data_IF_830835529044
#
_entry.id   IF_830835529044
#
_cell.length_a   1.000
_cell.length_b   1.000
_cell.length_c   1.000
_cell.angle_alpha   90.00
_cell.angle_beta   90.00
_cell.angle_gamma   90.00
#
_symmetry.space_group_name_H-M   'P 1'
#
loop_
_entity.id
_entity.type
_entity.pdbx_description
1 polymer ?
#
# COMPACT_ATOMS: atom_id res chain seq x y z
N UNK A 1 -12.63 -9.80 -11.71
CA UNK A 1 -13.11 -9.78 -13.33
C UNK A 1 -10.81 -10.30 -13.69
N UNK A 2 -11.17 -10.76 -15.09
CA UNK A 2 -9.33 -10.77 -15.69
C UNK A 2 -8.84 -9.25 -15.71
N UNK A 3 -7.18 -8.94 -15.21
CA UNK A 3 -6.71 -8.10 -15.83
C UNK A 3 -7.05 -7.49 -17.06
N UNK A 4 -6.66 -8.19 -17.99
CA UNK A 4 -6.19 -8.09 -19.66
C UNK A 4 -7.52 -7.60 -20.31
N UNK A 5 -9.33 -7.18 -19.00
CA UNK A 5 -9.79 -7.14 -20.42
C UNK A 5 -11.10 -6.01 -19.57
N UNK A 6 -10.26 -4.97 -18.60
CA UNK A 6 -10.41 -3.83 -18.18
C UNK A 6 -10.59 -2.48 -18.80
N UNK A 7 -11.60 -2.03 -18.48
CA UNK A 7 -11.92 -0.38 -19.90
C UNK A 7 -11.44 0.23 -18.83
N UNK A 8 -10.90 1.73 -19.25
CA UNK A 8 -10.31 3.06 -18.54
C UNK A 8 -11.53 3.37 -17.24
N UNK A 9 -12.55 3.22 -17.70
CA UNK A 9 -14.07 3.50 -16.69
C UNK A 9 -13.76 2.82 -15.86
N UNK A 10 -13.60 1.51 -15.92
CA UNK A 10 -13.56 0.13 -14.95
C UNK A 10 -12.38 0.60 -14.10
N UNK A 11 -11.29 0.56 -14.28
CA UNK A 11 -9.46 1.01 -13.96
C UNK A 11 -10.20 2.39 -12.75
N UNK A 12 -10.69 3.64 -13.70
CA UNK A 12 -10.86 4.66 -13.05
C UNK A 12 -12.05 4.50 -11.24
N UNK A 13 -13.20 3.80 -12.10
CA UNK A 13 -14.00 3.22 -10.45
C UNK A 13 -13.28 2.35 -9.72
N UNK A 14 -12.28 1.53 -10.02
CA UNK A 14 -11.47 0.42 -8.97
C UNK A 14 -10.92 1.93 -8.20
N UNK A 15 -10.07 2.81 -9.06
CA UNK A 15 -9.18 3.75 -8.20
C UNK A 15 -9.98 4.64 -7.31
N UNK A 16 -10.82 5.50 -7.39
CA UNK A 16 -12.35 5.78 -6.69
C UNK A 16 -12.47 5.24 -5.88
N UNK A 17 -13.00 4.28 -5.40
CA UNK A 17 -13.31 3.66 -4.73
C UNK A 17 -12.17 2.67 -3.92
N UNK A 18 -11.88 1.81 -4.10
CA UNK A 18 -11.06 1.00 -3.85
C UNK A 18 -9.42 1.43 -3.52
N UNK A 19 -9.15 2.04 -4.47
CA UNK A 19 -7.15 2.53 -4.08
C UNK A 19 -7.43 3.17 -3.32
N UNK A 20 -8.22 4.10 -3.01
CA UNK A 20 -8.25 5.69 -2.29
C UNK A 20 -8.83 5.27 -1.02
N UNK A 21 -9.65 4.45 -1.08
CA UNK A 21 -10.12 3.62 0.42
C UNK A 21 -8.60 2.84 0.66
N UNK A 22 -8.23 2.00 -0.03
CA UNK A 22 -6.88 1.95 1.03
C UNK A 22 -5.91 2.59 1.52
N UNK A 23 -5.55 3.74 0.64
CA UNK A 23 -5.14 5.04 1.18
C UNK A 23 -5.15 5.84 2.12
N UNK A 24 -6.39 5.97 2.20
CA UNK A 24 -6.81 6.47 3.36
C UNK A 24 -6.91 5.85 4.18
N UNK A 25 -6.98 4.79 4.18
CA UNK A 25 -6.88 3.69 5.73
C UNK A 25 -5.84 3.95 5.93
N UNK A 26 -4.73 3.62 5.29
CA UNK A 26 -3.16 4.11 5.33
C UNK A 26 -2.73 4.90 6.30
N UNK A 27 -3.30 6.34 5.43
CA UNK A 27 -3.19 7.82 6.23
C UNK A 27 -3.67 7.97 7.84
N UNK A 28 -4.81 7.56 7.96
CA UNK A 28 -5.86 7.33 9.01
C UNK A 28 -5.38 6.68 10.25
N UNK A 29 -5.38 5.78 9.79
CA UNK A 29 -4.65 5.05 10.97
C UNK A 29 -2.79 4.79 10.87
N UNK A 30 -2.37 5.56 10.10
CA UNK A 30 -0.24 6.01 11.01
C UNK A 30 -0.94 7.24 11.24
N UNK A 31 -2.02 8.34 11.28
CA UNK A 31 -2.17 9.39 12.38
C UNK A 31 -2.48 8.84 13.60
N UNK A 32 -3.57 8.09 13.97
CA UNK A 32 -4.36 7.65 14.83
C UNK A 32 -2.88 6.70 16.12
N UNK A 33 -2.17 5.77 15.11
CA UNK A 33 -0.94 5.20 15.88
C UNK A 33 -0.22 6.42 16.53
N UNK A 34 -0.13 7.58 15.95
CA UNK A 34 0.73 8.88 16.58
C UNK A 34 0.36 9.07 17.90
N UNK A 35 -1.25 8.83 18.41
CA UNK A 35 -1.50 9.06 19.79
C UNK A 35 -1.17 8.60 20.46
N UNK A 36 -0.29 8.81 21.75
CA UNK A 36 0.12 8.60 22.72
C UNK A 36 -0.38 7.57 23.89
N UNK A 37 -1.75 8.42 23.89
CA UNK A 37 -2.73 8.20 24.64
C UNK A 37 -3.39 6.82 24.45
N UNK A 38 -3.07 6.19 23.49
CA UNK A 38 -3.99 4.71 23.11
C UNK A 38 -3.58 3.49 24.31
N UNK A 39 -4.24 3.12 24.16
CA UNK A 39 -4.93 2.00 25.49
C UNK A 39 -4.25 0.81 24.48
N UNK A 40 -3.57 -0.32 24.87
CA UNK A 40 -2.34 -1.17 24.26
C UNK A 40 -3.62 -2.29 23.10
N UNK A 41 -4.87 -2.30 23.81
CA UNK A 41 -5.38 -3.66 22.00
C UNK A 41 -5.86 -2.32 21.17
N UNK A 42 -6.21 -0.91 21.48
CA UNK A 42 -6.97 0.06 20.31
C UNK A 42 -5.74 0.02 19.48
N UNK A 43 -4.46 0.50 19.84
CA UNK A 43 -3.18 0.44 19.41
C UNK A 43 -2.85 -1.06 18.60
N UNK A 44 -2.68 -1.84 19.01
CA UNK A 44 -2.86 -3.54 18.38
C UNK A 44 -3.90 -3.51 16.83
N UNK A 45 -5.25 -3.07 17.46
CA UNK A 45 -6.10 -3.16 16.27
C UNK A 45 -5.96 -2.35 15.02
N UNK A 46 -5.01 -1.22 15.49
CA UNK A 46 -4.82 -0.03 14.48
C UNK A 46 -3.27 -0.17 13.82
N UNK A 47 -2.37 -1.03 14.46
CA UNK A 47 -1.57 -1.87 14.14
C UNK A 47 -1.89 -2.75 12.76
N UNK A 48 -2.98 -3.65 12.71
CA UNK A 48 -3.08 -4.72 12.32
C UNK A 48 -4.09 -4.10 10.93
N UNK A 49 -4.32 -3.15 11.04
CA UNK A 49 -5.28 -2.09 10.07
C UNK A 49 -4.22 -1.69 9.20
N UNK A 50 -3.51 -0.85 10.09
CA UNK A 50 -2.46 0.11 9.15
C UNK A 50 -1.20 -0.97 8.26
N UNK A 51 -0.99 -2.26 8.65
CA UNK A 51 -0.47 -3.58 8.00
C UNK A 51 -0.86 -3.98 6.82
N UNK A 52 -2.00 -3.86 7.07
CA UNK A 52 -2.76 -4.59 5.48
C UNK A 52 -3.44 -3.68 4.83
N UNK A 53 -3.46 -2.33 5.18
CA UNK A 53 -3.31 -1.32 3.86
C UNK A 53 -2.41 -1.42 3.19
N UNK A 54 -1.00 -1.34 4.26
CA UNK A 54 0.26 -1.02 3.55
C UNK A 54 0.84 -2.18 2.79
N UNK A 55 0.32 -3.35 3.01
CA UNK A 55 0.94 -4.37 2.36
C UNK A 55 -0.04 -4.34 1.00
N UNK A 56 -1.38 -4.33 0.98
CA UNK A 56 -1.83 -3.88 -0.17
C UNK A 56 -1.80 -3.22 -1.18
N UNK A 57 -0.88 -2.13 -0.41
CA UNK A 57 -0.66 -1.15 -1.50
C UNK A 57 0.92 -1.12 -1.79
N UNK A 58 1.62 -2.23 -0.94
CA UNK A 58 2.96 -2.47 -1.74
C UNK A 58 2.86 -3.52 -2.57
N UNK A 59 1.97 -4.46 -2.91
CA UNK A 59 1.97 -5.53 -3.40
C UNK A 59 1.14 -4.74 -5.07
N UNK A 60 0.09 -3.48 -4.81
CA UNK A 60 -0.52 -2.81 -5.65
C UNK A 60 1.18 -2.25 -6.60
N UNK A 61 1.78 -1.59 -6.19
CA UNK A 61 2.78 -0.54 -6.34
C UNK A 61 3.93 -1.47 -7.52
N UNK A 62 4.65 -2.53 -6.43
CA UNK A 62 5.63 -3.31 -6.46
C UNK A 62 5.59 -4.53 -7.15
N UNK A 63 3.87 -5.02 -7.42
CA UNK A 63 3.79 -6.69 -7.90
C UNK A 63 3.93 -7.19 -7.29
N UNK A 64 2.86 -8.06 -6.96
CA UNK A 64 3.04 -9.23 -5.88
C UNK A 64 3.40 -10.12 -6.73
N UNK A 65 4.59 -11.10 -5.94
CA UNK A 65 5.65 -12.30 -6.42
C UNK A 65 4.63 -13.12 -6.86
N UNK A 66 3.40 -12.92 -6.82
CA UNK A 66 2.43 -14.54 -7.03
C UNK A 66 1.13 -13.69 -7.34
N UNK A 67 1.26 -13.00 -8.38
CA UNK A 67 0.32 -12.23 -9.64
C UNK A 67 -0.86 -13.23 -9.79
N UNK A 68 -2.20 -12.83 -9.52
CA UNK A 68 -3.18 -13.34 -9.23
C UNK A 68 -4.33 -12.69 -10.91
N UNK A 69 -4.80 -13.25 -11.49
CA UNK A 69 -5.68 -12.94 -13.10
C UNK A 69 -6.32 -11.76 -12.28
N UNK A 70 -6.92 -11.29 -11.27
CA UNK A 70 -7.83 -10.65 -10.62
C UNK A 70 -7.24 -9.63 -9.72
N UNK A 71 -5.96 -9.56 -9.42
CA UNK A 71 -5.02 -8.96 -8.71
C UNK A 71 -5.16 -7.20 -9.63
N UNK A 72 -5.78 -6.30 -8.68
CA UNK A 72 -4.99 -4.78 -9.35
C UNK A 72 -3.89 -4.37 -9.22
N UNK A 73 -2.78 -4.01 -10.19
CA UNK A 73 -1.66 -3.43 -9.90
C UNK A 73 -1.36 -2.04 -10.63
N UNK A 74 -0.27 -1.53 -10.33
CA UNK A 74 0.04 -0.04 -10.61
C UNK A 74 0.19 -0.25 -12.41
N UNK A 75 0.64 -1.00 -12.78
CA UNK A 75 0.40 -1.31 -14.13
C UNK A 75 -0.49 -0.96 -15.60
N UNK A 76 -1.56 -1.74 -14.61
CA UNK A 76 -3.31 -1.72 -15.26
C UNK A 76 -3.51 0.01 -15.24
N UNK A 77 -2.78 1.10 -14.99
CA UNK A 77 -3.44 2.24 -14.87
C UNK A 77 -2.66 3.31 -16.05
N UNK A 78 -1.87 2.41 -16.78
CA UNK A 78 -1.05 2.88 -18.02
C UNK A 78 -1.37 2.21 -19.36
N UNK A 79 -0.95 2.99 -20.41
CA UNK A 79 -1.49 2.88 -21.80
C UNK A 79 -1.07 1.60 -22.10
N UNK A 80 0.91 1.29 -21.64
CA UNK A 80 1.33 0.20 -21.40
C UNK A 80 2.06 -0.27 -20.41
N UNK A 81 2.26 -1.41 -19.99
CA UNK A 81 2.80 -2.01 -18.46
C UNK A 81 4.02 -1.25 -18.20
N UNK A 82 4.31 -1.00 -19.64
CA UNK A 82 6.18 -0.75 -19.43
C UNK A 82 6.17 0.25 -19.12
N UNK A 83 5.79 1.71 -19.39
CA UNK A 83 5.51 2.84 -18.58
C UNK A 83 5.93 2.94 -17.63
N UNK A 84 4.88 1.90 -16.40
CA UNK A 84 4.94 2.24 -15.28
C UNK A 84 6.66 1.56 -14.38
N UNK A 85 7.47 0.70 -15.49
CA UNK A 85 8.19 -0.26 -14.96
C UNK A 85 9.31 0.81 -15.18
N UNK A 86 9.44 1.90 -16.25
CA UNK A 86 10.53 2.67 -16.32
C UNK A 86 10.48 4.07 -15.34
N UNK A 87 9.15 4.08 -14.75
CA UNK A 87 9.13 5.26 -13.42
C UNK A 87 8.85 4.35 -12.21
N UNK A 88 8.74 3.48 -12.08
CA UNK A 88 8.42 2.84 -10.91
C UNK A 88 9.73 3.00 -9.96
N UNK A 89 9.67 3.45 -8.57
CA UNK A 89 10.68 4.07 -7.94
C UNK A 89 11.23 2.31 -6.91
N UNK A 90 12.44 2.08 -6.89
CA UNK A 90 13.10 0.81 -6.17
C UNK A 90 12.48 0.81 -4.63
N UNK A 91 12.35 -0.12 -4.29
CA UNK A 91 11.68 -0.33 -2.99
C UNK A 91 12.20 -0.01 -1.95
N UNK A 92 11.47 0.58 -1.26
CA UNK A 92 12.06 1.43 0.17
C UNK A 92 12.41 0.27 1.01
N UNK A 93 13.81 0.39 1.49
CA UNK A 93 14.38 -0.57 2.83
C UNK A 93 13.39 -0.41 3.97
N UNK A 94 12.45 0.71 4.09
CA UNK A 94 11.19 0.98 5.16
C UNK A 94 10.09 0.32 5.04
N UNK A 95 9.86 -0.43 3.57
CA UNK A 95 9.18 -1.02 3.82
C UNK A 95 9.53 -2.52 3.55
N UNK A 96 10.68 -3.18 3.91
CA UNK A 96 10.52 -4.75 3.86
C UNK A 96 10.30 -5.34 5.45
N UNK A 97 10.05 -4.57 6.24
CA UNK A 97 9.10 -5.34 7.46
C UNK A 97 7.89 -5.38 7.15
N UNK A 98 6.99 -4.27 6.50
CA UNK A 98 5.35 -4.31 6.20
C UNK A 98 5.62 -5.75 4.83
N UNK A 99 6.62 -6.17 4.12
CA UNK A 99 6.59 -7.35 3.32
C UNK A 99 6.84 -8.53 3.90
N UNK A 100 7.68 -8.59 4.70
CA UNK A 100 7.70 -10.06 5.31
C UNK A 100 7.09 -10.37 6.54
N UNK A 101 6.79 -9.13 7.49
CA UNK A 101 6.40 -9.52 8.97
C UNK A 101 4.65 -9.60 9.04
N UNK A 102 3.90 -8.18 8.18
CA UNK A 102 2.72 -8.70 8.49
C UNK A 102 1.85 -10.06 7.94
N UNK A 103 2.50 -10.89 7.00
CA UNK A 103 2.17 -12.41 7.28
C UNK A 103 2.13 -13.21 7.91
N UNK A 104 3.57 -13.24 8.87
CA UNK A 104 4.04 -13.56 10.43
C UNK A 104 3.61 -13.23 11.34
N UNK A 105 3.42 -12.08 11.56
CA UNK A 105 2.94 -11.39 13.07
C UNK A 105 1.68 -10.70 12.72
N UNK A 106 0.66 -10.96 12.19
CA UNK A 106 -0.55 -10.27 11.85
C UNK A 106 -1.52 -11.29 11.50
N UNK A 107 -1.05 -11.67 10.06
CA UNK A 107 -2.25 -12.61 9.82
C UNK A 107 -2.11 -14.07 10.06
N UNK A 108 -0.60 -14.82 10.27
CA UNK A 108 -0.47 -15.90 10.75
C UNK A 108 0.03 -16.16 11.93
N UNK A 109 -0.07 -16.88 12.87
CA UNK A 109 0.09 -17.88 13.99
C UNK A 109 1.65 -18.63 13.59
N UNK A 110 2.48 -17.87 14.18
CA UNK A 110 3.60 -18.31 13.69
C UNK A 110 4.80 -18.64 14.82
N UNK A 111 5.35 -19.69 14.62
CA UNK A 111 6.54 -20.14 15.64
C UNK A 111 7.72 -18.74 15.78
N UNK A 112 7.63 -18.17 14.63
CA UNK A 112 8.99 -17.54 14.37
C UNK A 112 9.15 -15.94 15.38
N UNK A 113 7.66 -15.97 15.99
CA UNK A 113 7.36 -14.82 17.09
C UNK A 113 7.93 -14.89 18.03
N UNK A 114 8.56 -16.16 18.14
CA UNK A 114 9.58 -16.63 19.26
C UNK A 114 10.87 -15.27 19.35
N UNK A 115 11.29 -15.46 17.99
CA UNK A 115 12.71 -15.01 17.84
C UNK A 115 12.92 -13.35 17.65
N UNK A 116 11.78 -13.08 17.90
CA UNK A 116 11.74 -11.18 17.58
C UNK A 116 11.78 -10.47 18.69
N UNK A 117 13.24 -9.85 18.97
CA UNK A 117 13.54 -8.84 20.08
C UNK A 117 13.00 -7.94 20.13
N UNK A 118 12.54 -6.98 21.35
CA UNK A 118 12.29 -5.89 21.64
C UNK A 118 12.02 -4.77 20.66
N UNK A 119 13.65 -4.51 20.35
CA UNK A 119 13.71 -3.51 19.41
C UNK A 119 12.85 -4.00 17.69
N UNK A 120 13.15 -5.16 17.76
CA UNK A 120 12.55 -5.60 16.21
C UNK A 120 10.99 -5.76 16.10
N UNK A 121 10.36 -5.50 17.53
CA UNK A 121 9.04 -5.39 17.27
C UNK A 121 8.31 -4.02 17.03
N UNK A 122 9.29 -2.66 16.74
CA UNK A 122 8.90 -1.73 16.34
C UNK A 122 8.68 -1.33 14.92
N UNK A 123 7.84 -0.71 15.30
CA UNK A 123 6.73 -0.19 13.80
C UNK A 123 7.13 0.86 13.46
N UNK A 124 7.69 1.55 12.28
CA UNK A 124 8.69 2.58 12.21
C UNK A 124 6.73 3.54 10.93
N UNK A 125 5.98 3.91 11.81
CA UNK A 125 4.55 3.67 11.15
C UNK A 125 4.85 5.29 10.11
N UNK A 126 5.15 6.36 10.56
CA UNK A 126 5.71 7.77 10.14
C UNK A 126 6.86 7.10 8.55
N UNK A 127 7.20 6.45 8.93
CA UNK A 127 8.44 6.15 7.94
C UNK A 127 7.98 5.32 6.65
N UNK A 128 7.27 4.38 6.87
CA UNK A 128 6.55 3.40 6.56
C UNK A 128 5.75 4.20 5.53
N UNK A 129 4.75 5.00 6.04
CA UNK A 129 3.49 5.75 5.34
C UNK A 129 4.08 7.18 4.13
N UNK A 130 5.51 7.59 5.01
CA UNK A 130 5.94 9.01 4.01
C UNK A 130 6.68 7.66 2.94
N UNK A 131 7.45 6.54 2.70
CA UNK A 131 7.80 5.92 2.37
C UNK A 131 6.80 5.16 0.87
N UNK A 132 5.80 5.19 1.29
CA UNK A 132 5.17 4.36 0.61
C UNK A 132 4.44 5.43 -0.22
N UNK A 133 3.33 7.03 1.02
CA UNK A 133 2.97 7.72 -0.18
C UNK A 133 4.14 8.38 -1.13
N UNK A 134 5.28 8.59 -0.89
CA UNK A 134 6.37 9.08 -2.26
C UNK A 134 5.96 8.26 -3.46
N UNK A 135 5.95 6.97 -3.29
CA UNK A 135 5.77 5.90 -4.21
C UNK A 135 4.16 6.72 -5.25
N UNK A 136 3.11 6.39 -4.46
CA UNK A 136 1.66 6.90 -5.03
C UNK A 136 2.04 8.40 -5.26
N UNK A 137 2.71 8.83 -4.80
CA UNK A 137 2.87 10.45 -5.69
C UNK A 137 3.55 9.73 -7.31
N UNK A 138 4.69 9.46 -7.12
CA UNK A 138 5.44 9.00 -8.62
C UNK A 138 4.55 8.28 -9.38
N UNK A 139 3.69 7.63 -8.87
CA UNK A 139 2.31 6.97 -10.03
C UNK A 139 1.40 7.62 -10.07
N UNK A 140 0.95 8.38 -9.06
CA UNK A 140 -0.24 9.36 -9.47
C UNK A 140 0.28 9.94 -10.99
N UNK A 141 1.78 10.73 -10.36
CA UNK A 141 2.23 11.87 -11.46
C UNK A 141 2.17 11.10 -13.04
N UNK A 142 1.85 9.98 -13.66
CA UNK A 142 3.02 9.43 -14.42
C UNK A 142 1.83 8.28 -15.17
N UNK A 143 0.67 7.74 -14.31
CA UNK A 143 -0.41 7.51 -14.49
C UNK A 143 -1.43 8.11 -15.90
N UNK A 144 -1.55 7.64 -16.58
CA UNK A 144 -3.25 8.42 -17.65
C UNK A 144 -3.95 8.57 -16.65
N UNK A 145 -4.40 10.04 -16.84
CA UNK A 145 -5.22 11.02 -16.10
C UNK A 145 -6.64 10.50 -15.92
N UNK A 146 -7.21 9.96 -17.03
CA UNK A 146 -8.50 8.93 -17.22
C UNK A 146 -8.64 7.66 -16.25
N UNK A 147 -7.69 7.46 -15.61
CA UNK A 147 -7.70 5.87 -14.86
C UNK A 147 -7.79 6.36 -13.16
N UNK A 148 -7.28 7.85 -12.88
CA UNK A 148 -7.00 7.95 -11.50
C UNK A 148 -7.81 8.56 -10.22
N UNK A 149 -8.95 8.61 -11.00
CA UNK A 149 -10.60 9.81 -10.25
C UNK A 149 -9.68 11.04 -9.26
N UNK A 150 -10.39 11.87 -9.06
CA UNK A 150 -10.12 13.18 -8.26
C UNK A 150 -8.99 12.74 -7.24
N UNK A 151 -9.69 12.18 -6.12
CA UNK A 151 -8.52 11.99 -5.14
C UNK A 151 -7.02 11.44 -4.61
N UNK A 152 -6.69 10.16 -6.29
CA UNK A 152 -5.76 10.31 -6.26
C UNK A 152 -4.95 11.29 -7.35
N UNK A 153 -5.37 11.81 -8.31
CA UNK A 153 -5.16 12.85 -8.79
C UNK A 153 -4.88 13.99 -7.96
N UNK A 154 -5.01 14.47 -6.73
CA UNK A 154 -4.79 15.36 -6.06
C UNK A 154 -3.10 15.19 -5.47
N UNK A 155 -3.00 13.90 -5.56
CA UNK A 155 -1.42 13.46 -5.10
C UNK A 155 -0.17 14.37 -6.32
N UNK A 156 -0.72 14.31 -7.14
CA UNK A 156 0.41 14.88 -8.70
C UNK A 156 0.64 16.83 -7.78
N UNK A 157 -0.06 16.96 -6.84
CA UNK A 157 0.32 18.11 -6.55
C UNK A 157 1.28 18.69 -4.58
N UNK A 158 1.11 16.62 -4.32
CA UNK A 158 2.33 16.96 -3.23
C UNK A 158 3.33 16.84 -3.19
#
# INVERSE_FOLDING_TARGET
>A
MPRGKLTEEQVRAFAEEHLNYEYQMLLATAVELSNPGLVQHIKNSLLESFTIHLRALIDFIWEAQKLREDDAVASDFFSSPDKWFQVQPNFPAALEPARSRTGKEVAHLTYTRLDVTADAKRWHIVDMANALTAALVVFAKNADPACLGDALAALKKA
#
